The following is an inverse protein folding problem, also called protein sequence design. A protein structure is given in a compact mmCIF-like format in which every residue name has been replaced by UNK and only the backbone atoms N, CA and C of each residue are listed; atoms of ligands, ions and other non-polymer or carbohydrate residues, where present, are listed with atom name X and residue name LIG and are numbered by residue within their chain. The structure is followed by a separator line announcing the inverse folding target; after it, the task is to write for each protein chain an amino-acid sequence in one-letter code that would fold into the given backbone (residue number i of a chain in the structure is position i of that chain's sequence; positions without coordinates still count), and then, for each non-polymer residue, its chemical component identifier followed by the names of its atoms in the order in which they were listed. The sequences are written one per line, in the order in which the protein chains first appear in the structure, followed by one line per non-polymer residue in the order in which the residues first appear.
data_IF_831498228322
#
_entry.id   IF_831498228322
#
_cell.length_a   1.000
_cell.length_b   1.000
_cell.length_c   1.000
_cell.angle_alpha   90.00
_cell.angle_beta   90.00
_cell.angle_gamma   90.00
#
_symmetry.space_group_name_H-M   'P 1'
#
loop_
_entity.id
_entity.type
_entity.pdbx_description
1 polymer ?
#
# COMPACT_ATOMS: atom_id res chain seq x y z
N UNK A 1 -10.38 6.14 2.58
CA UNK A 1 -8.96 6.26 2.08
C UNK A 1 -8.70 5.01 2.43
N UNK A 2 -8.20 4.31 1.38
CA UNK A 2 -7.21 3.36 1.46
C UNK A 2 -6.67 3.43 0.34
N UNK A 3 -5.21 2.14 0.43
CA UNK A 3 -4.85 1.80 -0.63
C UNK A 3 -4.75 0.55 -1.01
N UNK A 4 -6.03 0.39 -2.40
CA UNK A 4 -6.22 -0.85 -3.13
C UNK A 4 -4.99 -1.60 -3.96
N UNK A 5 -5.48 -2.93 -3.43
CA UNK A 5 -4.47 -4.09 -3.06
C UNK A 5 -5.97 -5.35 -3.92
N UNK A 6 -4.92 -6.50 -4.98
CA UNK A 6 -5.72 -7.12 -5.41
C UNK A 6 -5.96 -8.47 -4.36
N UNK A 7 -7.42 -9.22 -4.37
CA UNK A 7 -7.50 -9.95 -3.93
C UNK A 7 -7.59 -11.46 -5.02
N UNK A 8 -7.24 -12.96 -4.76
CA UNK A 8 -7.28 -13.72 -5.58
C UNK A 8 -8.84 -14.23 -5.29
N UNK A 9 -9.81 -14.32 -5.94
CA UNK A 9 -11.37 -14.77 -5.68
C UNK A 9 -11.44 -16.16 -5.48
N UNK A 10 -10.20 -17.10 -5.69
CA UNK A 10 -10.15 -18.25 -5.48
C UNK A 10 -9.44 -19.01 -4.26
N UNK A 11 -8.56 -18.08 -3.60
CA UNK A 11 -7.38 -18.69 -2.86
C UNK A 11 -7.01 -17.44 -1.36
N UNK A 12 -8.34 -16.06 -2.41
CA UNK A 12 -8.34 -15.05 -0.69
C UNK A 12 -6.74 -14.79 -0.89
N UNK A 13 -5.60 -14.95 -1.68
CA UNK A 13 -4.46 -14.24 -0.98
C UNK A 13 -4.16 -12.70 -1.70
N UNK A 14 -4.07 -12.24 -1.02
CA UNK A 14 -3.46 -10.68 -1.33
C UNK A 14 -2.39 -10.74 -2.14
N UNK A 15 -2.30 -9.52 -3.10
CA UNK A 15 -1.06 -8.83 -4.20
C UNK A 15 -1.18 -7.75 -4.13
N UNK A 16 0.02 -7.27 -4.35
CA UNK A 16 0.32 -6.18 -4.75
C UNK A 16 2.05 -6.01 -5.38
N UNK A 17 2.82 -5.22 -6.16
CA UNK A 17 1.25 -4.80 -7.48
C UNK A 17 0.46 -5.86 -7.40
N UNK A 18 -0.57 -5.21 -8.58
CA UNK A 18 -1.67 -6.45 -9.19
C UNK A 18 -1.09 -6.98 -10.31
N UNK A 19 -1.52 -8.32 -10.71
CA UNK A 19 -0.61 -9.41 -11.11
C UNK A 19 -2.43 -9.87 -12.22
N UNK A 20 -2.05 -10.86 -13.02
CA UNK A 20 -2.76 -11.13 -13.97
C UNK A 20 -3.21 -13.10 -13.97
N UNK A 21 -2.16 -13.29 -13.09
CA UNK A 21 -2.53 -14.61 -12.37
C UNK A 21 -1.90 -14.84 -11.00
N UNK A 22 -3.07 -15.63 -10.41
CA UNK A 22 -2.39 -15.65 -8.79
C UNK A 22 -1.12 -16.93 -8.73
N UNK A 23 -0.40 -16.43 -7.46
CA UNK A 23 1.14 -17.14 -7.98
C UNK A 23 0.89 -18.37 -6.46
N UNK A 24 -0.32 -18.47 -6.14
CA UNK A 24 -0.86 -19.09 -4.88
C UNK A 24 -1.61 -20.67 -5.92
N UNK A 25 -2.69 -19.88 -6.56
CA UNK A 25 -3.35 -20.84 -6.94
C UNK A 25 -3.21 -21.02 -8.26
N UNK A 26 -2.80 -20.04 -9.29
CA UNK A 26 -2.91 -20.35 -10.84
C UNK A 26 -3.76 -19.24 -11.37
N UNK A 27 -4.97 -18.72 -10.63
CA UNK A 27 -6.16 -18.54 -11.12
C UNK A 27 -6.06 -17.19 -11.24
N UNK A 28 -7.16 -16.37 -12.77
CA UNK A 28 -6.33 -15.18 -12.91
C UNK A 28 -8.02 -14.27 -12.56
N UNK A 29 -8.82 -14.47 -11.75
CA UNK A 29 -9.74 -13.83 -11.19
C UNK A 29 -9.43 -13.16 -10.04
N UNK A 30 -9.88 -12.25 -9.85
CA UNK A 30 -9.50 -11.31 -8.20
C UNK A 30 -10.19 -10.21 -8.47
N UNK A 31 -10.42 -9.54 -7.14
CA UNK A 31 -11.48 -8.09 -6.81
C UNK A 31 -10.66 -7.62 -6.03
N UNK A 32 -10.83 -6.01 -6.35
CA UNK A 32 -10.26 -4.63 -5.50
C UNK A 32 -10.98 -5.42 -4.05
N UNK A 33 -9.59 -5.22 -3.06
CA UNK A 33 -9.91 -5.08 -1.90
C UNK A 33 -8.88 -3.74 -0.96
N UNK A 34 -9.45 -3.05 -0.34
CA UNK A 34 -9.11 -2.04 0.12
C UNK A 34 -8.39 -2.23 1.79
N UNK A 35 -7.12 -1.29 2.01
CA UNK A 35 -6.68 -1.36 3.52
C UNK A 35 -6.20 -0.14 4.08
N UNK A 36 -7.03 -0.02 4.72
CA UNK A 36 -6.91 1.49 5.10
C UNK A 36 -5.49 1.46 6.16
N UNK A 37 -4.94 0.81 6.40
CA UNK A 37 -3.60 1.13 7.68
C UNK A 37 -2.83 -0.15 7.69
N UNK A 38 -1.01 -0.01 7.49
CA UNK A 38 0.01 -0.84 7.93
C UNK A 38 1.02 -0.70 9.00
N UNK A 39 2.15 -1.27 8.76
CA UNK A 39 2.88 -1.14 9.75
C UNK A 39 4.25 -0.41 9.15
N UNK A 40 4.67 0.36 9.04
CA UNK A 40 6.32 1.11 8.84
C UNK A 40 7.46 -0.19 9.04
N UNK A 41 7.82 -1.18 7.78
CA UNK A 41 8.78 -1.97 7.83
C UNK A 41 10.27 -1.06 8.27
N UNK A 42 10.37 -0.07 7.10
CA UNK A 42 11.63 0.28 6.54
C UNK A 42 11.57 2.09 5.94
N UNK A 43 12.26 2.75 6.02
CA UNK A 43 11.97 4.51 5.78
C UNK A 43 13.16 4.72 5.04
N UNK A 44 13.20 5.36 3.57
CA UNK A 44 13.93 5.59 2.94
C UNK A 44 13.80 7.34 3.16
N UNK A 45 14.79 8.02 2.93
CA UNK A 45 14.84 9.86 2.82
C UNK A 45 15.77 10.39 1.20
N UNK A 46 14.89 10.69 0.48
CA UNK A 46 15.44 11.00 -0.58
C UNK A 46 16.20 12.07 -0.67
N UNK A 47 17.23 13.12 -1.73
CA UNK A 47 17.88 13.85 -1.39
C UNK A 47 16.89 15.27 -1.33
N UNK A 48 15.26 15.23 -2.05
CA UNK A 48 14.48 16.35 -2.42
C UNK A 48 13.53 16.47 -0.83
N UNK A 49 14.34 15.78 0.13
CA UNK A 49 13.25 15.33 1.02
C UNK A 49 12.37 14.63 1.39
N UNK A 50 11.92 13.87 0.27
CA UNK A 50 10.61 13.27 0.21
C UNK A 50 10.83 11.93 1.01
N UNK A 51 10.26 10.85 1.50
CA UNK A 51 10.45 10.01 2.42
C UNK A 51 9.46 8.85 1.55
N UNK A 52 10.16 7.58 1.69
CA UNK A 52 9.25 6.42 0.97
C UNK A 52 9.44 5.91 2.37
N UNK A 53 8.56 4.73 2.45
CA UNK A 53 8.27 3.91 3.03
C UNK A 53 7.64 2.55 2.59
N UNK A 54 8.74 1.30 3.12
CA UNK A 54 7.80 0.00 2.96
C UNK A 54 6.82 -0.48 3.81
N UNK A 55 5.72 -0.82 4.06
CA UNK A 55 4.66 -0.59 4.74
C UNK A 55 4.27 -2.09 4.60
N UNK A 56 3.78 -2.91 5.61
CA UNK A 56 3.46 -3.87 5.48
C UNK A 56 1.99 -3.85 5.94
N UNK A 57 0.94 -4.70 5.07
CA UNK A 57 -0.67 -4.58 5.13
C UNK A 57 -0.65 -5.97 6.10
N UNK A 58 -2.02 -6.38 7.02
CA UNK A 58 -2.36 -7.36 7.38
C UNK A 58 -2.87 -8.13 6.64
N UNK A 59 -3.17 -7.72 5.28
CA UNK A 59 -3.80 -8.57 4.03
C UNK A 59 -2.72 -9.20 3.40
N UNK A 60 -1.00 -9.17 3.77
CA UNK A 60 0.31 -9.77 3.80
C UNK A 60 1.23 -9.02 2.70
N UNK A 61 0.86 -8.37 1.83
CA UNK A 61 1.54 -7.30 0.91
C UNK A 61 2.27 -6.30 1.43
N UNK A 62 3.59 -6.68 0.81
CA UNK A 62 4.21 -4.98 1.15
C UNK A 62 4.18 -4.05 0.08
N UNK A 63 3.40 -2.81 0.38
CA UNK A 63 3.40 -1.59 -0.45
C UNK A 63 5.09 -0.65 -0.35
N UNK A 64 4.94 0.01 -1.90
CA UNK A 64 6.25 1.10 -1.56
C UNK A 64 5.11 2.34 -1.11
N UNK A 65 4.68 3.00 -0.47
CA UNK A 65 4.90 4.48 -0.13
C UNK A 65 5.26 5.37 -0.05
N UNK A 66 4.86 6.39 -0.41
CA UNK A 66 5.09 8.11 -0.35
C UNK A 66 4.67 8.28 1.45
N UNK A 67 5.88 9.12 2.45
CA UNK A 67 5.24 9.48 3.64
C UNK A 67 4.60 11.39 3.13
N UNK A 68 3.53 11.07 3.75
CA UNK A 68 3.24 12.54 3.48
C UNK A 68 2.77 13.41 4.96
N UNK A 69 2.61 14.23 5.27
CA UNK A 69 2.26 15.21 5.93
C UNK A 69 3.11 14.76 7.64
N UNK A 70 4.50 14.51 7.52
CA UNK A 70 5.21 14.51 8.67
C UNK A 70 6.31 13.02 8.91
N UNK A 71 6.84 12.86 10.02
CA UNK A 71 7.85 11.37 10.11
C UNK A 71 7.30 10.32 9.91
N UNK A 72 8.11 9.10 10.01
CA UNK A 72 7.24 7.80 10.64
C UNK A 72 8.57 7.17 10.62
N UNK A 73 8.57 6.35 11.68
CA UNK A 73 9.59 5.51 12.28
C UNK A 73 9.14 3.66 11.87
N UNK A 74 10.35 2.89 12.33
CA UNK A 74 9.93 1.33 11.59
C UNK A 74 9.04 0.95 12.91
N UNK A 75 8.08 0.31 13.06
CA UNK A 75 7.11 -0.09 13.42
C UNK A 75 5.76 0.78 13.76
N UNK A 76 6.11 2.15 13.41
CA UNK A 76 4.68 3.11 13.20
C UNK A 76 3.41 2.38 12.61
N UNK A 77 1.96 2.28 12.94
CA UNK A 77 1.18 2.30 12.45
C UNK A 77 0.78 3.41 11.33
N UNK A 78 0.09 3.08 10.60
CA UNK A 78 0.25 4.65 9.55
C UNK A 78 -0.52 4.19 8.75
N UNK A 79 -1.84 5.02 8.06
CA UNK A 79 -2.62 5.35 7.33
C UNK A 79 -2.58 5.22 5.66
N UNK A 80 -2.94 4.43 5.05
CA UNK A 80 -3.02 4.58 3.43
C UNK A 80 -3.93 4.83 2.92
N UNK A 81 -3.08 5.77 1.65
CA UNK A 81 -3.94 6.16 0.86
C UNK A 81 -3.77 6.15 -1.04
N UNK A 82 -4.34 6.19 -1.58
CA UNK A 82 -4.21 6.44 -3.16
C UNK A 82 -4.69 7.43 -3.61
N UNK A 83 -5.24 8.41 -2.90
CA UNK A 83 -4.55 9.80 -3.11
C UNK A 83 -3.76 10.69 -2.89
N UNK A 84 -3.02 11.18 -3.31
CA UNK A 84 -1.88 12.00 -2.85
C UNK A 84 -2.57 13.29 -2.08
N UNK A 85 -3.45 13.89 -1.57
CA UNK A 85 -3.76 15.22 -0.95
C UNK A 85 -4.76 14.49 0.30
N UNK A 86 -4.56 15.01 1.23
CA UNK A 86 -5.20 14.74 2.91
C UNK A 86 -6.01 15.81 2.96
N UNK A 87 -7.22 15.93 2.81
CA UNK A 87 -8.33 16.82 3.31
C UNK A 87 -8.32 17.32 4.83
N UNK A 88 -7.77 16.49 5.58
CA UNK A 88 -7.41 16.77 7.13
C UNK A 88 -6.42 16.10 8.13
N UNK A 89 -5.10 17.25 8.21
CA UNK A 89 -4.14 16.79 8.45
C UNK A 89 -3.65 15.60 9.26
N UNK A 90 -2.41 15.16 9.14
CA UNK A 90 -1.71 14.38 10.06
C UNK A 90 -0.79 13.43 9.25
N UNK A 91 -0.17 12.47 9.47
CA UNK A 91 1.06 11.52 8.33
C UNK A 91 0.22 10.42 8.11
N UNK A 92 -0.11 10.38 6.78
CA UNK A 92 0.02 8.90 5.55
C UNK A 92 0.92 8.69 4.88
N UNK A 93 0.85 7.67 4.57
CA UNK A 93 1.33 7.17 3.39
C UNK A 93 0.51 6.36 2.26
N UNK A 94 1.15 7.70 0.61
CA UNK A 94 0.52 7.54 -0.61
C UNK A 94 1.27 6.64 -1.09
N UNK A 95 -0.10 5.45 -2.01
CA UNK A 95 0.17 4.39 -2.42
C UNK A 95 -0.27 4.83 -3.97
N UNK A 96 0.69 5.10 -4.35
CA UNK A 96 0.35 5.43 -6.31
C UNK A 96 -0.51 4.31 -6.63
N UNK A 97 -1.64 4.79 -7.35
CA UNK A 97 -2.50 3.68 -8.14
C UNK A 97 -2.64 4.15 -9.33
N UNK A 98 -1.89 3.05 -10.75
CA UNK A 98 -2.22 3.52 -11.82
C UNK A 98 -3.23 2.54 -12.39
N UNK A 99 -4.25 2.72 -12.45
CA UNK A 99 -5.32 1.68 -13.63
C UNK A 99 -4.64 1.95 -14.83
N UNK A 100 -3.37 0.37 -15.04
CA UNK A 100 -3.02 0.04 -16.22
C UNK A 100 -3.47 -0.92 -17.03
N UNK A 101 -4.56 -0.43 -17.59
CA UNK A 101 -5.40 -0.92 -19.21
C UNK A 101 -5.36 0.04 -19.96
#
# INVERSE_FOLDING_TARGET
MSATVQQCTSCSRTLFPFRLFCPGCGQSEFVDHDVDHGTVEETTALPDGTVLATVICAAGPRLIARVVGGDVARGDKIALSNDPERPEGGVFAYVPFGNSY
#
